data_IF_790321827925
#
_entry.id   IF_790321827925
#
_cell.length_a   1.000
_cell.length_b   1.000
_cell.length_c   1.000
_cell.angle_alpha   90.00
_cell.angle_beta   90.00
_cell.angle_gamma   90.00
#
_symmetry.space_group_name_H-M   'P 1'
#
loop_
_entity.id
_entity.type
_entity.pdbx_description
1 polymer ?
#
# COMPACT_ATOMS: atom_id res chain seq x y z
N UNK A 1 -5.41 -16.32 50.77
CA UNK A 1 -6.21 -16.14 49.35
C UNK A 1 -5.38 -15.66 48.13
N UNK A 2 -4.37 -16.42 47.58
CA UNK A 2 -3.11 -15.26 46.98
C UNK A 2 -3.89 -14.67 45.58
N UNK A 3 -3.74 -13.42 45.57
CA UNK A 3 -4.28 -12.64 44.17
C UNK A 3 -3.35 -12.37 43.18
N UNK A 4 -2.97 -13.29 42.41
CA UNK A 4 -2.33 -13.51 41.19
C UNK A 4 -2.79 -12.38 40.31
N UNK A 5 -1.91 -10.89 40.65
CA UNK A 5 -1.43 -9.85 39.06
C UNK A 5 -0.65 -10.87 38.49
N UNK A 6 -1.44 -11.04 37.50
CA UNK A 6 -0.58 -11.57 36.23
C UNK A 6 -0.34 -10.51 35.54
N UNK A 7 1.03 -10.10 34.78
CA UNK A 7 1.05 -8.97 34.05
C UNK A 7 0.47 -9.12 32.82
N UNK A 8 0.40 -8.57 31.77
CA UNK A 8 -0.29 -8.28 30.43
C UNK A 8 0.90 -8.18 29.60
N UNK A 9 1.62 -9.76 29.45
CA UNK A 9 2.64 -9.78 28.47
C UNK A 9 1.68 -10.44 27.23
N UNK A 10 1.96 -9.01 26.26
CA UNK A 10 1.48 -9.46 25.02
C UNK A 10 2.58 -9.99 24.24
N UNK A 11 2.67 -11.34 23.61
CA UNK A 11 2.75 -11.97 22.88
C UNK A 11 2.63 -11.65 21.57
N UNK A 12 3.04 -10.53 21.03
CA UNK A 12 3.16 -10.36 19.54
C UNK A 12 4.34 -10.45 19.05
N UNK A 13 4.41 -11.81 18.02
CA UNK A 13 5.32 -12.10 17.32
C UNK A 13 5.77 -11.00 16.75
N UNK A 14 7.35 -10.66 16.66
CA UNK A 14 7.75 -9.76 15.82
C UNK A 14 7.75 -9.44 15.08
N UNK A 15 7.24 -7.63 14.61
CA UNK A 15 7.35 -7.44 13.31
C UNK A 15 8.72 -6.44 13.40
N UNK A 16 9.54 -6.54 12.92
CA UNK A 16 11.07 -6.00 12.70
C UNK A 16 10.36 -4.55 12.62
N UNK A 17 10.84 -3.70 13.75
CA UNK A 17 11.11 -2.51 13.74
C UNK A 17 12.53 -1.92 13.07
N UNK A 18 12.89 -1.94 12.18
CA UNK A 18 13.56 -0.96 11.09
C UNK A 18 12.86 -0.02 9.82
N UNK A 19 12.37 1.07 10.04
CA UNK A 19 13.06 2.11 8.97
C UNK A 19 10.94 3.03 9.40
N UNK A 20 11.65 3.52 9.89
CA UNK A 20 11.07 4.81 10.37
C UNK A 20 12.04 6.31 10.57
N UNK A 21 12.18 6.71 8.85
CA UNK A 21 12.19 8.16 8.60
C UNK A 21 13.07 8.62 9.53
N UNK A 22 14.14 9.29 9.12
CA UNK A 22 15.46 10.06 9.31
C UNK A 22 15.39 10.90 8.50
N UNK A 23 14.37 11.89 8.47
CA UNK A 23 14.62 13.45 7.88
C UNK A 23 13.45 14.43 8.48
N UNK A 24 14.12 14.79 9.41
CA UNK A 24 13.37 16.47 9.95
C UNK A 24 14.16 17.37 9.48
N UNK A 25 14.16 18.07 8.28
CA UNK A 25 14.50 19.29 8.37
C UNK A 25 13.29 20.60 8.08
N UNK A 26 12.86 21.43 8.92
CA UNK A 26 11.50 22.53 8.63
C UNK A 26 12.45 23.36 7.82
N UNK A 27 11.94 24.16 7.03
CA UNK A 27 11.82 25.82 7.26
C UNK A 27 11.60 26.10 5.41
N UNK A 28 10.20 26.64 5.73
CA UNK A 28 9.94 27.82 5.11
C UNK A 28 9.94 28.47 3.27
N UNK A 29 8.86 28.94 3.39
CA UNK A 29 8.64 29.97 1.69
C UNK A 29 9.88 30.55 1.06
N UNK A 30 9.68 30.24 0.05
CA UNK A 30 9.41 31.58 -1.71
C UNK A 30 9.50 31.63 -2.48
N UNK A 31 8.44 32.10 -3.60
CA UNK A 31 8.01 31.67 -4.75
C UNK A 31 9.55 31.71 -5.66
N UNK A 32 9.04 31.13 -7.19
CA UNK A 32 9.91 31.69 -7.60
C UNK A 32 9.76 32.94 -8.71
N UNK A 33 10.68 33.62 -8.72
CA UNK A 33 10.80 34.21 -9.73
C UNK A 33 12.56 35.36 -9.78
N UNK A 34 13.04 35.72 -11.22
CA UNK A 34 14.30 36.16 -11.20
C UNK A 34 15.53 35.68 -11.30
N UNK A 35 15.84 35.50 -12.71
CA UNK A 35 17.21 35.50 -13.04
C UNK A 35 17.73 37.27 -13.30
N UNK A 36 18.87 37.45 -13.30
CA UNK A 36 20.22 37.56 -13.82
C UNK A 36 21.23 37.31 -13.93
N UNK A 37 22.54 36.14 -14.38
CA UNK A 37 23.03 36.93 -15.38
C UNK A 37 24.52 37.93 -15.21
N UNK A 38 25.75 37.11 -14.78
CA UNK A 38 26.80 38.27 -14.98
C UNK A 38 27.56 37.08 -15.56
N UNK A 39 27.95 37.64 -16.79
CA UNK A 39 29.39 37.34 -17.37
C UNK A 39 30.43 38.00 -17.20
N UNK A 40 32.03 37.62 -17.59
CA UNK A 40 33.16 37.76 -17.39
C UNK A 40 34.15 37.19 -16.63
N UNK A 41 35.07 36.21 -17.04
CA UNK A 41 35.85 36.93 -18.49
C UNK A 41 37.27 36.00 -18.39
N UNK A 42 37.65 36.06 -19.68
CA UNK A 42 38.66 35.32 -19.55
C UNK A 42 40.33 35.60 -19.01
N UNK A 43 41.09 34.53 -18.95
CA UNK A 43 42.62 35.03 -19.72
C UNK A 43 43.21 33.56 -19.66
N UNK A 44 43.85 33.23 -20.62
CA UNK A 44 45.07 32.71 -20.87
C UNK A 44 46.25 33.06 -19.96
N UNK A 45 47.25 31.88 -19.71
CA UNK A 45 47.51 30.76 -20.59
C UNK A 45 49.02 30.37 -20.14
N UNK A 46 49.21 29.04 -20.44
CA UNK A 46 50.97 28.68 -21.14
C UNK A 46 50.78 27.33 -21.79
N UNK A 47 51.12 27.28 -22.94
CA UNK A 47 51.21 25.81 -23.74
C UNK A 47 52.74 25.97 -22.92
N UNK A 48 53.39 24.69 -22.75
CA UNK A 48 53.92 23.82 -24.05
C UNK A 48 54.27 22.36 -23.53
N UNK A 49 53.78 21.47 -24.28
CA UNK A 49 54.13 20.13 -24.59
C UNK A 49 54.70 19.47 -24.33
N UNK A 50 54.89 17.88 -23.69
CA UNK A 50 55.57 16.38 -24.02
C UNK A 50 55.11 15.43 -23.05
N UNK A 51 54.35 14.60 -23.45
CA UNK A 51 54.54 13.93 -24.11
C UNK A 51 53.53 12.70 -23.84
N UNK A 52 52.87 12.31 -25.09
CA UNK A 52 51.57 11.18 -25.40
C UNK A 52 52.21 9.86 -24.67
N UNK A 53 50.66 9.83 -24.03
CA UNK A 53 49.93 8.18 -23.29
C UNK A 53 49.10 8.08 -23.42
N UNK A 54 48.05 8.17 -23.77
CA UNK A 54 46.74 7.11 -23.68
C UNK A 54 45.75 8.17 -22.41
N UNK A 55 45.21 9.14 -22.59
CA UNK A 55 43.70 9.45 -22.30
C UNK A 55 42.49 9.67 -23.02
N UNK A 56 42.59 9.09 -24.69
CA UNK A 56 41.68 9.07 -25.73
C UNK A 56 40.95 7.49 -25.90
N UNK A 57 41.52 6.61 -24.77
CA UNK A 57 40.52 5.68 -24.26
C UNK A 57 39.65 5.61 -23.35
N UNK A 58 39.05 6.76 -22.61
CA UNK A 58 38.24 6.88 -21.57
C UNK A 58 37.00 7.34 -21.79
N UNK A 59 37.05 8.36 -23.12
CA UNK A 59 35.57 9.34 -23.04
C UNK A 59 34.82 8.95 -24.51
N UNK A 60 35.25 7.89 -25.42
CA UNK A 60 34.44 7.60 -26.08
C UNK A 60 33.67 6.33 -26.43
N UNK A 61 33.88 5.37 -25.58
CA UNK A 61 32.85 4.34 -24.86
C UNK A 61 32.01 4.44 -24.82
N UNK A 62 31.85 5.64 -23.95
CA UNK A 62 30.33 5.62 -23.22
C UNK A 62 28.94 6.66 -24.04
N UNK A 63 29.40 7.43 -25.06
CA UNK A 63 28.38 7.68 -26.07
C UNK A 63 27.85 6.71 -26.82
N UNK A 64 28.32 5.60 -27.19
CA UNK A 64 27.97 4.64 -28.10
C UNK A 64 27.02 3.46 -26.94
N UNK A 65 27.66 3.73 -26.40
CA UNK A 65 26.73 2.56 -25.17
C UNK A 65 25.22 3.46 -24.69
N UNK A 66 25.33 4.63 -24.55
CA UNK A 66 24.25 5.33 -23.82
C UNK A 66 23.19 5.64 -24.97
N UNK A 67 23.27 5.12 -26.24
CA UNK A 67 22.34 5.53 -27.12
C UNK A 67 21.83 3.99 -27.42
N UNK A 68 22.58 2.62 -27.48
CA UNK A 68 21.78 1.34 -27.13
C UNK A 68 21.09 0.82 -26.04
N UNK A 69 21.49 1.87 -24.85
CA UNK A 69 20.46 1.81 -23.59
C UNK A 69 18.83 2.57 -23.56
N UNK A 70 18.88 3.39 -24.52
CA UNK A 70 18.19 4.45 -24.95
C UNK A 70 16.66 3.54 -25.79
N UNK A 71 17.45 2.68 -26.91
CA UNK A 71 16.62 2.15 -27.74
C UNK A 71 15.92 0.88 -27.57
N UNK A 72 16.50 0.19 -26.21
CA UNK A 72 16.69 -1.59 -25.95
C UNK A 72 15.13 -0.82 -24.73
N UNK A 73 15.32 0.02 -23.71
CA UNK A 73 14.23 0.82 -22.93
C UNK A 73 12.98 0.95 -23.28
N UNK A 74 12.99 1.41 -24.93
CA UNK A 74 11.76 1.46 -25.77
C UNK A 74 11.05 0.29 -26.40
N UNK A 75 11.90 -0.93 -26.58
CA UNK A 75 11.50 -2.20 -27.51
C UNK A 75 11.08 -3.65 -26.40
N UNK A 76 11.77 -2.80 -24.89
CA UNK A 76 11.63 -4.19 -23.91
C UNK A 76 10.35 -3.80 -23.32
N UNK A 77 9.24 -2.90 -23.33
CA UNK A 77 8.39 -2.61 -22.88
C UNK A 77 6.86 -3.50 -24.13
N UNK A 78 7.10 -4.61 -25.27
CA UNK A 78 6.67 -5.12 -25.67
C UNK A 78 6.59 -6.64 -26.11
N UNK A 79 7.72 -7.27 -25.58
CA UNK A 79 7.71 -8.56 -25.91
C UNK A 79 7.77 -9.25 -24.46
N UNK A 80 7.95 -8.63 -23.44
CA UNK A 80 8.00 -9.45 -22.00
C UNK A 80 5.98 -9.78 -21.54
N UNK A 81 5.47 -9.28 -22.62
CA UNK A 81 3.77 -9.73 -21.63
C UNK A 81 3.20 -11.08 -21.76
N UNK A 82 3.83 -11.89 -22.31
CA UNK A 82 3.96 -13.04 -22.41
C UNK A 82 4.65 -13.96 -21.36
N UNK A 83 5.48 -13.68 -20.92
CA UNK A 83 6.18 -14.64 -19.61
C UNK A 83 6.11 -14.75 -18.37
N UNK A 84 5.16 -13.49 -17.89
CA UNK A 84 5.01 -13.01 -17.02
C UNK A 84 3.80 -12.89 -16.35
N UNK A 85 2.91 -14.12 -17.20
CA UNK A 85 1.44 -14.25 -17.25
C UNK A 85 1.25 -15.91 -16.73
N UNK A 86 2.35 -16.51 -16.46
CA UNK A 86 2.56 -17.83 -16.69
C UNK A 86 2.47 -18.53 -14.83
N UNK A 87 2.53 -17.65 -14.11
CA UNK A 87 2.93 -17.86 -12.99
C UNK A 87 1.69 -16.99 -12.04
N UNK A 88 0.76 -16.00 -12.80
CA UNK A 88 -0.24 -15.08 -12.27
C UNK A 88 -1.29 -15.94 -11.50
N UNK A 89 -1.87 -16.33 -10.38
CA UNK A 89 -2.41 -16.50 -9.79
C UNK A 89 -4.13 -15.65 -9.99
N UNK A 90 -5.04 -15.85 -10.39
CA UNK A 90 -6.18 -15.27 -10.35
C UNK A 90 -7.17 -15.59 -9.37
N UNK A 91 -7.65 -14.58 -8.97
CA UNK A 91 -8.49 -14.65 -7.76
C UNK A 91 -9.83 -15.16 -7.55
N UNK A 92 -10.30 -15.11 -9.04
CA UNK A 92 -12.02 -15.89 -9.22
C UNK A 92 -11.76 -17.10 -8.57
N UNK A 93 -10.70 -18.01 -9.32
CA UNK A 93 -10.67 -19.52 -9.18
C UNK A 93 -10.31 -19.97 -8.31
N UNK A 94 -9.30 -18.96 -6.92
CA UNK A 94 -8.76 -18.90 -5.88
C UNK A 94 -10.50 -19.15 -4.88
N UNK A 95 -11.97 -18.34 -5.09
CA UNK A 95 -12.75 -18.18 -4.40
C UNK A 95 -13.25 -19.69 -4.54
N UNK A 96 -12.97 -20.69 -5.63
CA UNK A 96 -13.79 -21.67 -5.98
C UNK A 96 -13.50 -23.04 -5.01
N UNK A 97 -12.27 -22.55 -4.61
CA UNK A 97 -11.07 -23.94 -3.77
C UNK A 97 -11.65 -24.37 -2.32
N UNK A 98 -11.51 -24.86 -1.74
CA UNK A 98 -11.52 -25.51 -0.47
C UNK A 98 -10.25 -24.67 0.43
N UNK A 99 -10.12 -24.42 1.29
CA UNK A 99 -9.45 -23.80 2.07
C UNK A 99 -8.04 -24.76 2.32
N UNK A 100 -8.47 -26.03 2.61
CA UNK A 100 -7.31 -26.97 2.52
C UNK A 100 -6.68 -27.04 1.48
N UNK A 101 -7.17 -26.82 -0.10
CA UNK A 101 -6.11 -26.54 -1.00
C UNK A 101 -5.47 -25.26 -1.48
N UNK A 102 -5.76 -24.32 -0.85
CA UNK A 102 -5.32 -22.99 -0.46
C UNK A 102 -4.51 -23.18 0.67
N UNK A 103 -4.52 -23.68 1.41
CA UNK A 103 -3.45 -23.97 2.79
C UNK A 103 -2.22 -24.42 1.71
N UNK A 104 -2.44 -25.79 1.28
CA UNK A 104 -0.94 -26.30 0.51
C UNK A 104 -0.48 -25.21 -0.71
N UNK A 105 -1.74 -24.73 -1.90
CA UNK A 105 -1.23 -23.91 -2.70
C UNK A 105 -0.20 -22.43 -2.00
N UNK A 106 -0.23 -22.09 -0.49
CA UNK A 106 0.51 -21.49 0.05
C UNK A 106 1.68 -21.53 0.36
N UNK A 107 2.30 -22.92 1.18
CA UNK A 107 3.29 -23.45 1.40
C UNK A 107 3.94 -23.66 0.40
N UNK A 108 3.31 -23.93 -0.85
CA UNK A 108 4.50 -24.07 -2.50
C UNK A 108 4.66 -23.18 -2.96
N UNK A 109 3.99 -21.72 -2.56
CA UNK A 109 4.57 -20.45 -3.13
C UNK A 109 5.22 -19.67 -2.05
N UNK A 110 5.31 -20.17 -0.66
CA UNK A 110 6.14 -19.93 0.40
C UNK A 110 7.86 -20.52 0.19
N UNK A 111 8.09 -21.68 -0.09
CA UNK A 111 9.11 -22.37 -0.61
C UNK A 111 9.67 -22.23 -1.92
N UNK A 112 8.87 -22.10 -3.08
CA UNK A 112 9.05 -21.32 -3.94
C UNK A 112 9.80 -19.76 -3.69
N UNK A 113 8.91 -18.92 -3.12
CA UNK A 113 9.49 -17.59 -2.88
C UNK A 113 11.24 -17.46 -2.03
N UNK A 114 11.38 -18.45 -0.98
CA UNK A 114 12.42 -18.78 -0.27
C UNK A 114 13.46 -19.42 -0.82
N UNK A 115 13.34 -20.31 -2.59
CA UNK A 115 14.50 -20.89 -3.34
C UNK A 115 15.03 -19.61 -4.53
N UNK A 116 14.07 -18.33 -4.45
CA UNK A 116 14.09 -17.44 -4.98
C UNK A 116 15.09 -16.44 -4.30
N UNK A 117 14.85 -16.01 -3.27
CA UNK A 117 15.41 -15.09 -2.42
C UNK A 117 16.58 -15.74 -2.27
N UNK A 118 17.37 -17.06 -2.13
CA UNK A 118 18.89 -17.60 -2.07
C UNK A 118 19.15 -17.16 -3.60
N UNK A 119 18.49 -17.64 -4.48
CA UNK A 119 19.26 -17.57 -6.00
C UNK A 119 19.27 -16.01 -6.19
N UNK A 120 18.67 -14.65 -5.65
CA UNK A 120 19.00 -13.46 -5.77
C UNK A 120 20.33 -13.06 -5.18
N UNK A 121 20.53 -13.87 -3.69
CA UNK A 121 21.83 -13.76 -2.96
C UNK A 121 23.02 -14.26 -3.87
N UNK A 122 23.01 -14.89 -4.54
CA UNK A 122 23.67 -15.57 -5.46
C UNK A 122 23.99 -15.18 -6.89
N UNK A 123 23.69 -14.16 -7.33
CA UNK A 123 23.44 -13.73 -8.49
C UNK A 123 22.96 -14.32 -9.52
N UNK A 124 21.51 -15.10 -9.32
CA UNK A 124 20.67 -16.14 -10.69
C UNK A 124 20.31 -15.07 -11.46
N UNK A 125 20.25 -15.63 -12.43
CA UNK A 125 19.21 -15.77 -13.75
C UNK A 125 18.33 -14.19 -13.81
N UNK A 126 18.27 -13.40 -14.57
CA UNK A 126 17.18 -12.23 -14.19
C UNK A 126 15.63 -12.80 -14.50
N UNK A 127 15.85 -13.68 -15.53
CA UNK A 127 14.13 -14.49 -15.54
C UNK A 127 14.17 -14.99 -14.51
N UNK A 128 14.25 -15.64 -13.10
CA UNK A 128 14.17 -16.10 -12.10
C UNK A 128 13.76 -15.53 -11.08
N UNK A 129 14.63 -13.74 -11.07
CA UNK A 129 14.23 -12.54 -10.02
C UNK A 129 13.19 -11.77 -10.25
N UNK A 130 12.33 -11.57 -12.28
CA UNK A 130 11.29 -11.16 -12.36
C UNK A 130 10.23 -12.04 -11.46
N UNK A 131 10.01 -12.90 -11.32
CA UNK A 131 9.32 -14.10 -10.34
C UNK A 131 9.00 -13.30 -8.68
N UNK A 132 9.95 -13.20 -8.52
CA UNK A 132 9.96 -12.51 -7.14
C UNK A 132 8.34 -11.89 -6.74
N UNK A 133 8.24 -10.53 -7.38
CA UNK A 133 6.96 -9.89 -7.56
C UNK A 133 5.99 -10.66 -7.42
N UNK A 134 5.69 -11.25 -8.90
CA UNK A 134 4.83 -12.29 -8.81
C UNK A 134 4.13 -13.23 -7.80
N UNK A 135 5.51 -14.00 -7.42
CA UNK A 135 4.80 -14.98 -6.04
C UNK A 135 4.31 -14.39 -5.14
N UNK A 136 5.13 -12.90 -4.59
CA UNK A 136 4.91 -12.49 -3.16
C UNK A 136 3.09 -11.62 -3.55
N UNK A 137 2.89 -11.06 -4.79
CA UNK A 137 1.80 -10.97 -5.20
C UNK A 137 0.22 -12.02 -5.18
N UNK A 138 0.97 -13.26 -5.61
CA UNK A 138 0.43 -14.65 -5.60
C UNK A 138 -0.30 -14.85 -3.80
N UNK A 139 0.87 -14.45 -3.23
CA UNK A 139 0.46 -15.43 -1.72
C UNK A 139 -0.22 -14.34 -0.81
N UNK A 140 -0.03 -12.96 -1.43
CA UNK A 140 -1.11 -11.83 -0.48
C UNK A 140 -2.18 -12.27 -1.13
N UNK A 141 -2.59 -12.86 -2.30
CA UNK A 141 -3.85 -12.74 -3.00
C UNK A 141 -4.65 -14.10 -2.25
N UNK A 142 -3.56 -15.06 -2.04
CA UNK A 142 -4.27 -16.16 -1.45
C UNK A 142 -4.55 -16.25 0.56
N UNK A 143 -4.31 -15.44 0.68
CA UNK A 143 -4.23 -15.01 2.45
C UNK A 143 -5.16 -13.98 2.56
N UNK A 144 -5.64 -13.13 1.38
CA UNK A 144 -6.73 -12.26 1.34
C UNK A 144 -7.68 -13.28 1.25
N UNK A 145 -8.03 -13.82 -0.17
CA UNK A 145 -9.02 -14.89 0.29
C UNK A 145 -9.64 -15.99 1.25
N UNK A 146 -8.81 -16.42 1.63
CA UNK A 146 -8.44 -17.37 3.48
C UNK A 146 -9.32 -16.33 3.95
N UNK A 147 -8.58 -15.07 4.41
CA UNK A 147 -8.81 -13.73 5.75
C UNK A 147 -10.37 -13.87 5.20
N UNK A 148 -10.68 -13.30 3.65
CA UNK A 148 -12.23 -13.17 3.56
C UNK A 148 -13.32 -13.97 3.86
N UNK A 149 -13.26 -15.13 3.74
CA UNK A 149 -13.79 -16.82 3.79
C UNK A 149 -14.43 -16.56 5.22
N UNK A 150 -12.80 -16.19 6.15
CA UNK A 150 -13.02 -16.59 7.64
C UNK A 150 -13.73 -15.62 8.38
N UNK A 151 -13.73 -14.16 7.98
CA UNK A 151 -13.96 -12.97 7.96
C UNK A 151 -16.13 -12.93 8.14
N UNK A 152 -16.20 -13.60 6.59
CA UNK A 152 -17.80 -13.67 6.24
C UNK A 152 -18.08 -14.95 6.66
N UNK A 153 -17.47 -15.62 7.84
CA UNK A 153 -18.68 -16.85 8.42
C UNK A 153 -18.65 -16.44 9.49
N UNK A 154 -17.57 -15.39 10.52
CA UNK A 154 -18.07 -15.11 11.66
C UNK A 154 -18.61 -13.94 11.58
N UNK A 155 -18.89 -12.79 10.47
CA UNK A 155 -20.06 -12.60 10.63
C UNK A 155 -21.24 -13.25 10.46
N UNK A 156 -21.41 -14.55 9.76
CA UNK A 156 -22.44 -14.95 9.51
C UNK A 156 -23.39 -15.82 11.09
N UNK A 157 -21.92 -16.09 11.82
CA UNK A 157 -22.08 -16.70 13.46
C UNK A 157 -22.65 -15.56 14.23
N UNK A 158 -21.95 -14.32 13.96
CA UNK A 158 -22.02 -13.29 14.99
C UNK A 158 -23.31 -12.63 14.49
N UNK A 159 -24.16 -13.02 13.10
CA UNK A 159 -25.34 -11.89 13.23
C UNK A 159 -26.28 -11.93 14.00
N UNK A 160 -27.08 -10.86 14.18
CA UNK A 160 -27.46 -11.08 15.34
C UNK A 160 -27.67 -10.95 17.02
N UNK A 161 -26.33 -11.50 17.17
CA UNK A 161 -25.55 -11.70 18.61
C UNK A 161 -25.53 -9.91 19.15
N UNK A 162 -26.24 -9.62 20.09
CA UNK A 162 -25.91 -8.33 20.80
C UNK A 162 -24.17 -7.79 21.16
N UNK A 163 -23.17 -9.03 21.49
CA UNK A 163 -22.10 -9.07 21.69
C UNK A 163 -21.35 -9.45 20.08
N UNK A 164 -20.54 -8.31 20.04
CA UNK A 164 -19.62 -8.88 18.62
C UNK A 164 -18.39 -8.85 19.18
N UNK A 165 -17.14 -9.35 18.58
CA UNK A 165 -15.79 -8.74 18.60
C UNK A 165 -15.56 -7.34 18.13
N UNK A 166 -14.80 -6.65 18.25
CA UNK A 166 -14.28 -5.29 17.49
C UNK A 166 -13.89 -5.17 16.53
N UNK A 167 -13.37 -6.50 15.73
CA UNK A 167 -13.32 -6.40 14.68
C UNK A 167 -14.18 -6.47 13.65
N UNK A 168 -15.25 -6.83 14.37
CA UNK A 168 -16.78 -7.25 13.79
C UNK A 168 -17.61 -5.95 13.79
N UNK A 169 -17.04 -4.91 14.24
CA UNK A 169 -17.72 -3.75 14.80
C UNK A 169 -17.61 -2.39 13.34
N UNK A 170 -19.02 -1.80 13.17
CA UNK A 170 -19.06 -0.74 11.99
C UNK A 170 -17.49 0.06 12.19
N UNK A 171 -16.60 0.59 11.44
CA UNK A 171 -15.79 1.43 11.85
C UNK A 171 -16.39 2.95 11.68
N UNK A 172 -16.68 3.92 12.84
CA UNK A 172 -16.72 4.82 13.00
C UNK A 172 -16.18 5.87 13.61
N UNK A 173 -16.04 7.19 13.72
CA UNK A 173 -15.67 7.92 14.41
C UNK A 173 -15.98 7.59 15.89
N UNK A 174 -15.45 7.89 17.17
CA UNK A 174 -15.83 8.06 18.52
C UNK A 174 -16.67 8.99 19.17
N UNK A 175 -16.82 9.80 18.25
CA UNK A 175 -18.16 10.68 18.66
C UNK A 175 -19.24 10.29 17.82
N UNK A 176 -19.54 9.38 16.65
CA UNK A 176 -20.62 8.80 15.99
C UNK A 176 -21.12 7.57 16.70
N UNK A 177 -19.94 6.99 17.73
CA UNK A 177 -20.72 5.79 18.33
C UNK A 177 -21.20 6.34 19.59
N UNK A 178 -20.94 7.06 20.28
CA UNK A 178 -21.33 8.01 21.52
C UNK A 178 -22.74 9.21 20.98
N UNK A 179 -23.04 9.24 19.88
CA UNK A 179 -24.22 10.16 19.69
C UNK A 179 -25.40 9.12 20.57
N UNK A 180 -26.08 9.61 21.09
CA UNK A 180 -27.83 8.84 20.74
C UNK A 180 -28.27 8.39 19.36
N UNK A 181 -28.99 7.25 19.90
CA UNK A 181 -30.06 6.74 18.77
C UNK A 181 -30.55 7.86 17.79
N UNK A 182 -30.93 7.71 16.83
CA UNK A 182 -31.78 8.64 15.72
C UNK A 182 -33.31 8.64 16.39
N UNK A 183 -33.83 7.17 17.14
CA UNK A 183 -35.17 6.98 17.11
C UNK A 183 -35.19 7.62 19.19
N UNK A 184 -34.26 7.32 20.05
CA UNK A 184 -33.74 8.67 21.59
C UNK A 184 -33.94 9.80 20.46
N UNK A 185 -33.22 10.85 19.33
CA UNK A 185 -33.54 12.05 19.26
C UNK A 185 -34.86 12.17 18.95
N UNK A 186 -35.57 11.64 18.90
CA UNK A 186 -37.17 11.80 18.27
C UNK A 186 -37.88 12.00 19.17
N UNK A 187 -37.45 10.89 19.95
CA UNK A 187 -38.36 10.80 21.31
C UNK A 187 -38.94 12.52 21.96
N UNK A 188 -40.17 12.80 21.89
CA UNK A 188 -41.13 13.36 22.04
C UNK A 188 -41.61 13.27 23.22
N UNK A 189 -41.71 13.90 24.63
CA UNK A 189 -42.64 14.16 25.67
C UNK A 189 -43.96 14.06 25.41
N UNK A 190 -45.09 13.47 26.02
CA UNK A 190 -46.70 13.42 25.51
C UNK A 190 -47.06 14.79 24.94
N UNK A 191 -46.64 15.82 26.23
CA UNK A 191 -47.17 17.22 26.00
C UNK A 191 -46.71 17.67 24.31
N UNK A 192 -45.56 17.35 24.24
CA UNK A 192 -44.89 17.40 22.92
C UNK A 192 -45.70 16.85 22.07
N UNK A 193 -45.88 15.95 22.21
CA UNK A 193 -47.05 15.08 20.90
C UNK A 193 -48.13 15.86 20.76
N UNK A 194 -48.86 16.23 21.78
CA UNK A 194 -50.19 16.63 22.32
C UNK A 194 -50.09 17.89 20.99
N UNK A 195 -49.16 19.11 21.35
CA UNK A 195 -49.62 19.91 20.99
C UNK A 195 -48.50 19.89 19.51
N UNK A 196 -47.92 18.88 18.79
CA UNK A 196 -47.81 18.60 17.36
C UNK A 196 -48.96 18.26 16.90
N UNK A 197 -49.77 17.76 17.62
CA UNK A 197 -50.73 17.07 16.60
C UNK A 197 -52.24 18.72 16.67
N UNK A 198 -52.01 19.38 17.81
CA UNK A 198 -52.91 20.17 18.25
C UNK A 198 -52.79 21.31 17.03
N UNK A 199 -51.42 21.83 16.85
CA UNK A 199 -51.24 22.88 16.47
C UNK A 199 -49.74 22.27 15.10
N UNK A 200 -50.33 21.82 13.98
CA UNK A 200 -49.66 21.70 12.73
C UNK A 200 -49.11 22.87 12.29
N UNK A 201 -47.23 23.12 11.70
CA UNK A 201 -46.83 23.83 11.29
C UNK A 201 -47.84 24.10 9.49
N UNK A 202 -48.80 24.94 8.97
CA UNK A 202 -49.20 24.98 7.94
C UNK A 202 -48.33 25.89 7.05
N UNK A 203 -48.29 25.86 6.11
CA UNK A 203 -48.00 26.52 4.54
C UNK A 203 -49.06 27.21 4.33
N UNK A 204 -49.01 28.43 4.15
CA UNK A 204 -49.34 29.52 3.73
C UNK A 204 -48.86 30.71 2.88
N UNK A 205 -49.88 30.90 2.29
CA UNK A 205 -49.76 31.96 0.65
C UNK A 205 -50.22 33.32 1.21
N UNK A 206 -49.69 34.51 0.73
CA UNK A 206 -51.15 35.83 0.46
C UNK A 206 -51.00 35.92 -0.67
N UNK A 207 -52.58 35.98 -0.98
CA UNK A 207 -52.89 36.69 -2.46
C UNK A 207 -52.25 38.25 -2.75
N UNK A 208 -51.65 38.53 -3.57
CA UNK A 208 -51.45 39.57 -3.83
C UNK A 208 -52.86 41.03 -4.62
#
# INVERSE_FOLDING_TARGET
>A
MTTNIRPFFSHYIGFDEEAHAFFALNFEHFGTSKVPFLLIGTNCGRCLLFSSISLKQIAVKNLVELEQVHLLRLVDHCENAGNVLAHHVDTHELRAKKKEELMKMLEEQKTELASLQVAKVTNGAVSKLSNIHVVRKNIARILTVINQAQKMNLLKFYKGKKYRPIDLRFKKTRAMRRELNKHELSLKTHKQKVKARRCPTRIYALKA
#
